data_IF_569670428643
#
_entry.id   IF_569670428643
#
_cell.length_a   1.000
_cell.length_b   1.000
_cell.length_c   1.000
_cell.angle_alpha   90.00
_cell.angle_beta   90.00
_cell.angle_gamma   90.00
#
_symmetry.space_group_name_H-M   'P 1'
#
loop_
_entity.id
_entity.type
_entity.pdbx_description
1 polymer ?
#
# COMPACT_ATOMS: atom_id res chain seq x y z
N UNK A 1 -10.26 82.44 -64.18
CA UNK A 1 -12.17 82.89 -64.00
C UNK A 1 -12.53 81.88 -63.00
N UNK A 2 -12.83 83.10 -62.05
CA UNK A 2 -13.34 82.86 -60.81
C UNK A 2 -14.93 81.97 -61.45
N UNK A 3 -15.12 80.83 -60.28
CA UNK A 3 -16.17 81.62 -59.64
C UNK A 3 -17.13 80.55 -58.49
N UNK A 4 -17.34 80.73 -57.17
CA UNK A 4 -17.88 80.63 -56.29
C UNK A 4 -19.53 79.94 -56.42
N UNK A 5 -19.91 79.06 -55.40
CA UNK A 5 -20.78 78.62 -54.69
C UNK A 5 -22.28 78.34 -55.57
N UNK A 6 -23.00 77.33 -55.05
CA UNK A 6 -24.10 77.07 -53.66
C UNK A 6 -24.42 75.97 -53.49
N UNK A 7 -24.64 75.57 -52.02
CA UNK A 7 -25.21 74.39 -51.44
C UNK A 7 -25.99 73.75 -51.70
N UNK A 8 -26.19 72.39 -51.84
CA UNK A 8 -26.92 71.08 -52.21
C UNK A 8 -27.26 70.52 -50.65
N UNK A 9 -28.38 70.58 -50.05
CA UNK A 9 -28.72 70.24 -48.38
C UNK A 9 -28.39 68.68 -47.96
N UNK A 10 -27.36 68.72 -46.90
CA UNK A 10 -27.51 67.21 -46.25
C UNK A 10 -28.69 66.73 -46.10
N UNK A 11 -29.27 65.95 -46.12
CA UNK A 11 -30.22 64.69 -45.74
C UNK A 11 -29.22 63.44 -44.89
N UNK A 12 -29.72 63.50 -43.33
CA UNK A 12 -28.98 62.11 -42.94
C UNK A 12 -29.62 61.33 -43.27
N UNK A 13 -28.84 60.13 -43.92
CA UNK A 13 -29.47 58.50 -44.00
C UNK A 13 -29.26 57.81 -42.93
N UNK A 14 -30.18 57.60 -42.14
CA UNK A 14 -30.39 56.88 -40.48
C UNK A 14 -29.23 55.27 -41.02
N UNK A 15 -27.98 55.61 -40.72
CA UNK A 15 -27.43 53.89 -40.83
C UNK A 15 -26.56 53.95 -40.35
N UNK A 16 -26.32 54.67 -38.83
CA UNK A 16 -25.55 54.13 -37.70
C UNK A 16 -25.95 53.32 -36.35
N UNK A 17 -27.17 53.14 -36.40
CA UNK A 17 -27.83 52.50 -35.44
C UNK A 17 -28.05 51.17 -35.30
N UNK A 18 -27.63 50.48 -36.31
CA UNK A 18 -28.43 48.80 -36.43
C UNK A 18 -27.17 48.63 -36.07
N UNK A 19 -25.91 48.61 -36.78
CA UNK A 19 -24.73 47.64 -36.07
C UNK A 19 -24.61 47.19 -34.38
N UNK A 20 -24.76 48.38 -34.19
CA UNK A 20 -24.57 48.71 -32.49
C UNK A 20 -25.53 48.06 -31.80
N UNK A 21 -27.17 47.93 -32.24
CA UNK A 21 -28.00 46.78 -31.46
C UNK A 21 -28.20 45.41 -32.16
N UNK A 22 -27.33 45.13 -33.15
CA UNK A 22 -27.55 43.66 -33.45
C UNK A 22 -25.98 42.95 -33.12
N UNK A 23 -25.22 43.78 -32.47
CA UNK A 23 -24.29 43.54 -31.20
C UNK A 23 -23.98 43.21 -30.34
N UNK A 24 -25.44 44.17 -29.45
CA UNK A 24 -26.04 43.90 -28.58
C UNK A 24 -26.90 42.76 -28.11
N UNK A 25 -27.57 42.45 -29.29
CA UNK A 25 -27.94 41.43 -29.22
C UNK A 25 -27.97 40.42 -29.11
N UNK A 26 -27.05 39.84 -30.02
CA UNK A 26 -25.82 38.92 -30.50
C UNK A 26 -24.99 38.46 -28.86
N UNK A 27 -24.73 39.74 -27.84
CA UNK A 27 -24.28 39.23 -26.64
C UNK A 27 -24.62 39.22 -25.51
N UNK A 28 -25.98 39.69 -26.13
CA UNK A 28 -26.75 39.14 -24.68
C UNK A 28 -27.81 37.42 -25.07
N UNK A 29 -27.93 37.00 -26.14
CA UNK A 29 -28.04 35.79 -26.35
C UNK A 29 -26.81 34.78 -26.33
N UNK A 30 -25.77 35.33 -26.50
CA UNK A 30 -24.35 34.58 -26.13
C UNK A 30 -24.42 34.13 -24.38
N UNK A 31 -24.77 35.61 -23.76
CA UNK A 31 -25.01 35.33 -22.29
C UNK A 31 -26.13 35.06 -21.83
N UNK A 32 -27.33 34.52 -21.91
CA UNK A 32 -28.18 33.89 -22.38
C UNK A 32 -28.08 32.19 -22.36
N UNK A 33 -27.57 31.88 -23.27
CA UNK A 33 -27.15 30.47 -24.09
C UNK A 33 -26.03 29.88 -22.85
N UNK A 34 -25.27 30.71 -22.47
CA UNK A 34 -24.07 30.22 -21.67
C UNK A 34 -24.74 30.01 -20.25
N UNK A 35 -25.46 31.03 -19.34
CA UNK A 35 -26.11 31.04 -18.25
C UNK A 35 -27.70 29.79 -18.19
N UNK A 36 -27.78 29.35 -19.63
CA UNK A 36 -29.11 28.24 -19.79
C UNK A 36 -30.82 29.37 -19.41
N UNK A 37 -30.66 30.09 -19.90
CA UNK A 37 -31.54 30.53 -20.11
C UNK A 37 -32.38 30.71 -20.68
N UNK A 38 -33.89 31.25 -20.92
CA UNK A 38 -34.94 31.24 -21.83
C UNK A 38 -34.43 31.88 -23.36
N UNK A 39 -34.48 31.11 -24.13
CA UNK A 39 -34.41 31.69 -25.48
C UNK A 39 -35.77 31.71 -26.50
N UNK A 40 -37.41 31.66 -25.91
CA UNK A 40 -38.14 31.74 -26.19
C UNK A 40 -38.12 33.54 -26.41
N UNK A 41 -38.16 34.60 -25.28
CA UNK A 41 -37.64 35.79 -26.12
C UNK A 41 -37.06 36.50 -27.29
N UNK A 42 -36.07 35.88 -27.12
CA UNK A 42 -34.98 36.09 -28.59
C UNK A 42 -35.92 35.61 -29.78
N UNK A 43 -36.34 34.24 -29.58
CA UNK A 43 -37.09 33.51 -30.84
C UNK A 43 -37.94 34.98 -31.02
N UNK A 44 -39.33 35.03 -30.46
CA UNK A 44 -40.00 35.99 -30.40
C UNK A 44 -39.90 37.02 -31.03
N UNK A 45 -39.09 37.92 -30.81
CA UNK A 45 -38.29 39.12 -31.08
C UNK A 45 -37.64 38.71 -33.02
N UNK A 46 -37.11 37.98 -32.93
CA UNK A 46 -36.41 37.51 -34.20
C UNK A 46 -37.76 37.38 -35.30
N UNK A 47 -38.25 36.66 -35.07
CA UNK A 47 -40.01 36.28 -36.15
C UNK A 47 -41.10 37.59 -35.79
N UNK A 48 -41.04 38.32 -34.91
CA UNK A 48 -41.63 39.84 -35.16
C UNK A 48 -41.11 40.86 -35.77
N UNK A 49 -39.97 41.02 -35.70
CA UNK A 49 -38.82 41.71 -36.35
C UNK A 49 -39.05 41.21 -37.88
N UNK A 50 -39.46 40.34 -38.44
CA UNK A 50 -39.16 39.79 -40.03
C UNK A 50 -37.36 39.10 -40.22
N UNK A 51 -36.94 38.97 -38.98
CA UNK A 51 -35.21 38.30 -39.32
C UNK A 51 -34.73 37.58 -38.67
N UNK A 52 -35.55 36.30 -38.53
CA UNK A 52 -35.27 34.76 -38.08
C UNK A 52 -33.95 34.36 -38.67
N UNK A 53 -33.10 34.89 -40.02
CA UNK A 53 -31.81 34.46 -40.50
C UNK A 53 -31.13 34.79 -39.56
N UNK A 54 -30.83 36.28 -38.85
CA UNK A 54 -30.04 37.09 -38.25
C UNK A 54 -30.23 36.40 -37.16
N UNK A 55 -31.01 35.90 -36.04
CA UNK A 55 -30.91 35.43 -34.92
C UNK A 55 -30.18 33.89 -35.27
N UNK A 56 -30.53 32.99 -36.13
CA UNK A 56 -29.46 32.12 -36.99
C UNK A 56 -28.02 32.01 -36.75
N UNK A 57 -28.19 33.25 -37.50
CA UNK A 57 -26.89 33.09 -37.89
C UNK A 57 -25.89 34.00 -36.32
N UNK A 58 -26.29 34.41 -35.84
CA UNK A 58 -26.02 34.73 -34.33
C UNK A 58 -25.12 33.57 -33.29
N UNK A 59 -26.58 32.61 -33.40
CA UNK A 59 -26.19 30.89 -32.93
C UNK A 59 -25.25 30.60 -33.44
N UNK A 60 -25.27 30.42 -34.81
CA UNK A 60 -24.18 30.02 -35.23
C UNK A 60 -23.03 30.37 -35.32
N UNK A 61 -22.59 31.53 -34.93
CA UNK A 61 -21.32 32.54 -34.77
C UNK A 61 -20.96 31.73 -33.21
N UNK A 62 -21.89 31.89 -32.20
CA UNK A 62 -21.85 31.06 -30.87
C UNK A 62 -20.93 29.81 -30.85
N UNK A 63 -21.62 28.81 -31.46
CA UNK A 63 -21.82 27.94 -31.79
C UNK A 63 -20.25 27.60 -32.34
N UNK A 64 -19.64 28.30 -33.58
CA UNK A 64 -18.38 28.15 -33.81
C UNK A 64 -17.21 28.71 -33.06
N UNK A 65 -18.08 29.79 -31.76
CA UNK A 65 -17.05 30.29 -31.26
C UNK A 65 -16.49 29.61 -29.92
N UNK A 66 -17.52 29.16 -29.46
CA UNK A 66 -17.37 27.76 -28.60
C UNK A 66 -16.33 26.95 -28.99
N UNK A 67 -17.14 26.24 -30.28
CA UNK A 67 -16.11 25.34 -30.53
C UNK A 67 -14.29 25.57 -30.58
N UNK A 68 -14.35 26.79 -31.52
CA UNK A 68 -12.94 27.22 -30.94
C UNK A 68 -12.41 27.39 -29.63
N UNK A 69 -13.15 27.66 -28.40
CA UNK A 69 -12.66 27.83 -27.39
C UNK A 69 -12.51 26.46 -26.61
N UNK A 70 -13.07 25.69 -27.38
CA UNK A 70 -12.92 24.23 -27.03
C UNK A 70 -11.21 23.46 -27.91
N UNK A 71 -11.32 24.02 -29.01
CA UNK A 71 -10.16 23.83 -29.44
C UNK A 71 -8.77 24.34 -29.08
N UNK A 72 -8.66 25.44 -28.80
CA UNK A 72 -7.89 26.04 -27.74
C UNK A 72 -7.83 25.79 -26.77
N UNK A 73 -8.59 25.23 -25.60
CA UNK A 73 -8.24 24.47 -24.28
C UNK A 73 -7.84 23.14 -24.64
N UNK A 74 -8.24 22.63 -25.90
CA UNK A 74 -7.85 21.09 -25.83
C UNK A 74 -5.87 21.03 -26.79
N UNK A 75 -6.00 22.26 -27.38
CA UNK A 75 -4.52 22.73 -27.72
C UNK A 75 -3.78 22.72 -26.74
N UNK A 76 -4.10 23.89 -25.77
CA UNK A 76 -3.34 24.07 -24.90
C UNK A 76 -2.77 22.98 -23.89
N UNK A 77 -4.00 21.88 -23.56
CA UNK A 77 -3.75 20.97 -22.68
C UNK A 77 -3.15 19.27 -23.45
N UNK A 78 -3.00 19.41 -24.56
CA UNK A 78 -3.29 18.08 -25.51
C UNK A 78 -2.01 17.45 -24.32
N UNK A 79 -0.49 17.84 -24.39
CA UNK A 79 0.89 17.51 -24.24
C UNK A 79 0.77 17.10 -22.86
N UNK A 80 0.14 17.99 -21.80
CA UNK A 80 0.02 17.60 -20.60
C UNK A 80 -0.33 16.36 -20.18
N UNK A 81 -2.21 16.41 -20.93
CA UNK A 81 -2.66 15.18 -20.62
C UNK A 81 -1.61 13.70 -21.04
N UNK A 82 -1.26 13.78 -22.54
CA UNK A 82 -0.25 12.37 -22.93
C UNK A 82 0.72 12.09 -22.12
N UNK A 83 1.61 12.92 -21.44
CA UNK A 83 2.26 12.77 -20.53
C UNK A 83 1.93 12.21 -18.91
N UNK A 84 1.09 13.13 -18.36
CA UNK A 84 0.01 12.37 -17.47
C UNK A 84 -0.45 10.52 -17.66
N UNK A 85 -0.52 10.45 -19.19
CA UNK A 85 -1.22 8.85 -19.31
C UNK A 85 0.04 7.88 -19.18
N UNK A 86 1.55 8.95 -19.99
CA UNK A 86 2.01 7.69 -19.95
C UNK A 86 3.35 7.82 -18.75
N UNK A 87 3.21 8.75 -17.73
CA UNK A 87 3.84 8.52 -16.61
C UNK A 87 2.55 7.44 -15.84
N UNK A 88 1.54 7.63 -15.85
CA UNK A 88 0.68 6.40 -15.29
C UNK A 88 1.11 5.31 -15.67
N UNK A 89 1.27 4.96 -16.89
CA UNK A 89 1.95 3.69 -17.52
C UNK A 89 3.30 3.19 -17.17
N UNK A 90 4.34 4.36 -16.68
CA UNK A 90 5.44 3.87 -16.38
C UNK A 90 4.99 3.58 -14.56
N UNK A 91 4.40 4.13 -13.97
CA UNK A 91 4.14 3.79 -12.85
C UNK A 91 3.31 2.20 -12.37
N UNK A 92 2.85 2.20 -13.32
CA UNK A 92 2.12 1.02 -13.32
C UNK A 92 3.04 -0.33 -13.43
N UNK A 93 3.95 0.17 -14.63
CA UNK A 93 5.32 -1.14 -14.37
C UNK A 93 6.37 -1.04 -13.57
N UNK A 94 6.48 -0.42 -12.53
CA UNK A 94 7.70 -0.09 -11.62
C UNK A 94 6.67 -0.66 -10.66
N UNK A 95 5.11 -0.26 -10.93
CA UNK A 95 4.39 -1.30 -9.69
C UNK A 95 4.33 -2.92 -9.66
N UNK A 96 4.41 -3.09 -10.84
CA UNK A 96 4.13 -4.69 -11.24
C UNK A 96 6.23 -5.11 -11.03
N UNK A 97 7.15 -4.59 -11.48
CA UNK A 97 8.27 -4.60 -11.22
C UNK A 97 8.37 -5.25 -9.78
N UNK A 98 8.24 -4.30 -8.96
CA UNK A 98 7.69 -4.17 -7.46
C UNK A 98 7.53 -5.61 -6.55
N UNK A 99 6.10 -5.58 -6.97
CA UNK A 99 5.25 -6.86 -6.60
C UNK A 99 6.11 -8.43 -7.25
N UNK A 100 6.59 -7.91 -8.17
CA UNK A 100 7.36 -9.34 -8.84
C UNK A 100 8.62 -9.53 -7.80
N UNK A 101 9.48 -8.34 -7.49
CA UNK A 101 10.93 -8.35 -6.64
C UNK A 101 10.27 -8.86 -5.48
N UNK A 102 9.17 -8.31 -4.43
CA UNK A 102 8.55 -8.58 -3.44
C UNK A 102 7.86 -10.39 -2.90
N UNK A 103 7.45 -10.42 -3.99
CA UNK A 103 7.15 -12.15 -4.64
C UNK A 103 7.92 -12.84 -4.46
N UNK A 104 9.79 -12.43 -5.31
CA UNK A 104 10.33 -13.33 -5.32
C UNK A 104 11.26 -13.09 -4.05
N UNK A 105 11.45 -12.36 -3.74
CA UNK A 105 12.15 -12.48 -1.91
C UNK A 105 11.45 -12.88 -1.37
N UNK A 106 9.84 -12.95 -1.30
CA UNK A 106 9.29 -13.46 -0.02
C UNK A 106 9.54 -15.13 -0.37
N UNK A 107 9.09 -15.65 -1.60
CA UNK A 107 9.65 -17.02 -2.22
C UNK A 107 10.53 -17.43 -1.26
N UNK A 108 11.93 -16.68 -1.72
CA UNK A 108 13.44 -17.16 -1.33
C UNK A 108 13.39 -17.18 -0.51
N UNK A 109 13.12 -15.96 0.92
CA UNK A 109 12.68 -16.41 2.38
C UNK A 109 12.06 -17.66 3.07
N UNK A 110 10.92 -18.08 2.70
CA UNK A 110 10.02 -18.92 2.78
C UNK A 110 11.10 -20.19 2.33
N UNK A 111 12.05 -20.44 1.16
CA UNK A 111 12.43 -21.83 0.83
C UNK A 111 14.08 -21.79 1.79
N UNK A 112 14.12 -20.74 2.29
CA UNK A 112 15.38 -20.86 3.40
C UNK A 112 15.02 -21.23 4.68
N UNK A 113 14.08 -20.17 4.89
CA UNK A 113 13.53 -20.47 6.51
C UNK A 113 12.56 -21.51 6.86
N UNK A 114 12.09 -22.39 6.20
CA UNK A 114 11.34 -23.55 6.17
C UNK A 114 12.64 -24.58 6.12
N UNK A 115 13.45 -24.78 5.70
CA UNK A 115 14.67 -25.91 6.06
C UNK A 115 15.17 -25.87 7.30
N UNK A 116 15.18 -24.55 7.79
CA UNK A 116 16.19 -23.96 8.77
C UNK A 116 15.42 -24.07 10.10
N UNK A 117 14.09 -23.82 9.80
CA UNK A 117 13.52 -24.16 10.89
C UNK A 117 13.15 -25.21 11.63
N UNK A 118 13.19 -26.51 10.40
CA UNK A 118 13.04 -27.89 10.68
C UNK A 118 14.37 -28.58 11.13
N UNK A 119 15.38 -28.15 10.92
CA UNK A 119 16.73 -27.66 11.45
C UNK A 119 17.02 -27.76 12.87
N UNK A 120 16.47 -26.35 12.89
CA UNK A 120 16.10 -26.19 14.49
C UNK A 120 15.43 -27.21 15.81
N UNK A 121 14.74 -27.65 15.15
CA UNK A 121 13.50 -28.14 15.61
C UNK A 121 14.08 -29.42 16.11
N UNK A 122 14.90 -30.34 15.41
CA UNK A 122 15.44 -31.27 15.56
C UNK A 122 16.58 -31.15 16.34
N UNK A 123 17.40 -30.17 16.15
CA UNK A 123 18.38 -29.76 16.98
C UNK A 123 17.94 -29.45 18.87
N UNK A 124 16.59 -28.61 18.77
CA UNK A 124 15.94 -28.74 20.01
C UNK A 124 15.98 -29.93 20.26
N UNK A 125 15.19 -31.07 19.67
CA UNK A 125 15.29 -32.54 20.14
C UNK A 125 16.52 -33.33 20.41
N UNK A 126 17.18 -33.63 19.77
CA UNK A 126 18.45 -33.97 20.01
C UNK A 126 19.20 -32.92 21.24
N UNK A 127 19.50 -31.90 21.52
CA UNK A 127 19.36 -31.63 22.88
C UNK A 127 18.76 -32.31 23.87
N UNK A 128 17.65 -31.91 24.19
CA UNK A 128 16.88 -32.51 25.10
C UNK A 128 16.96 -34.12 25.04
N UNK A 129 17.50 -34.75 24.26
CA UNK A 129 17.92 -36.53 24.13
C UNK A 129 18.72 -36.51 25.05
N UNK A 130 20.31 -35.13 24.93
CA UNK A 130 21.63 -35.01 25.01
C UNK A 130 21.41 -35.31 26.64
N UNK A 131 20.50 -34.23 26.97
CA UNK A 131 20.06 -33.34 28.85
C UNK A 131 19.58 -34.92 29.18
N UNK A 132 18.49 -35.47 28.55
CA UNK A 132 18.31 -36.70 29.30
C UNK A 132 19.38 -37.59 29.79
N UNK A 133 20.45 -37.98 28.61
CA UNK A 133 21.44 -39.02 28.57
C UNK A 133 22.26 -38.42 29.52
N UNK A 134 22.71 -37.19 29.39
CA UNK A 134 23.49 -36.47 30.96
C UNK A 134 23.02 -36.95 32.40
N UNK A 135 21.93 -36.67 32.66
CA UNK A 135 21.33 -37.06 33.60
C UNK A 135 21.06 -38.53 33.94
N UNK A 136 20.62 -39.62 32.58
CA UNK A 136 20.83 -40.85 33.41
C UNK A 136 22.34 -41.39 33.63
N UNK A 137 23.32 -40.69 33.00
CA UNK A 137 24.74 -41.03 33.07
C UNK A 137 25.08 -40.21 34.47
N UNK A 138 24.72 -39.19 35.20
CA UNK A 138 24.91 -38.98 36.44
C UNK A 138 23.84 -39.77 37.43
N UNK A 139 23.40 -40.24 36.88
CA UNK A 139 22.60 -41.30 38.03
C UNK A 139 23.08 -42.40 38.04
N UNK A 140 23.99 -43.03 37.19
CA UNK A 140 24.34 -44.21 36.79
C UNK A 140 25.69 -43.84 37.49
N UNK A 141 26.34 -42.93 37.17
CA UNK A 141 28.04 -42.87 38.05
C UNK A 141 27.08 -43.01 39.88
N UNK A 142 26.20 -42.28 40.50
CA UNK A 142 25.72 -42.49 41.62
C UNK A 142 25.80 -43.61 41.98
N UNK A 143 24.82 -44.62 41.41
CA UNK A 143 24.86 -45.79 41.29
C UNK A 143 25.79 -46.76 41.66
N UNK A 144 26.98 -46.36 40.61
CA UNK A 144 28.31 -47.46 40.90
C UNK A 144 28.88 -47.16 41.53
N UNK A 145 28.83 -46.15 42.22
CA UNK A 145 29.74 -45.69 43.98
C UNK A 145 29.04 -46.08 44.94
N UNK A 146 27.61 -46.31 44.77
CA UNK A 146 26.81 -46.56 45.69
C UNK A 146 26.86 -47.90 46.25
N UNK A 147 26.98 -48.94 44.70
CA UNK A 147 27.10 -50.27 44.83
C UNK A 147 28.91 -50.82 45.20
N UNK A 148 29.36 -49.88 45.04
CA UNK A 148 31.07 -50.31 45.57
C UNK A 148 31.38 -49.81 46.90
N UNK A 149 30.82 -48.95 47.25
CA UNK A 149 30.48 -48.64 49.13
C UNK A 149 29.67 -49.87 49.98
N UNK A 150 28.70 -50.70 49.28
CA UNK A 150 27.82 -51.43 49.35
C UNK A 150 28.58 -52.87 49.59
N UNK A 151 29.25 -53.01 48.69
CA UNK A 151 30.33 -54.43 48.05
C UNK A 151 31.42 -54.16 49.42
N UNK A 152 32.15 -52.89 49.45
CA UNK A 152 33.00 -52.72 50.87
C UNK A 152 32.47 -53.10 51.85
N UNK A 153 31.42 -52.66 52.16
CA UNK A 153 30.54 -52.21 54.07
C UNK A 153 30.27 -54.26 54.11
N UNK A 154 29.74 -55.31 53.09
CA UNK A 154 29.62 -56.32 52.85
C UNK A 154 30.70 -57.59 53.33
N UNK A 155 31.87 -56.93 52.47
CA UNK A 155 33.35 -57.95 52.72
C UNK A 155 34.23 -57.48 54.13
N UNK A 156 34.14 -56.10 54.30
CA UNK A 156 34.30 -55.87 55.90
C UNK A 156 33.04 -56.38 56.90
N UNK A 157 32.18 -56.90 56.96
CA UNK A 157 31.23 -57.70 56.96
C UNK A 157 31.55 -58.96 57.10
N UNK A 158 32.02 -59.83 56.63
CA UNK A 158 32.19 -61.17 56.08
C UNK A 158 33.63 -61.46 57.18
N UNK A 159 34.52 -60.43 56.79
CA UNK A 159 35.85 -60.27 57.43
C UNK A 159 35.42 -59.86 59.10
N UNK A 160 34.50 -60.07 59.86
CA UNK A 160 34.28 -59.45 61.01
C UNK A 160 34.67 -58.16 61.96
N UNK A 161 34.94 -57.41 60.91
CA UNK A 161 35.90 -56.05 60.75
C UNK A 161 34.43 -55.24 60.74
N UNK A 162 33.62 -55.25 62.67
CA UNK A 162 32.44 -54.13 62.56
C UNK A 162 32.57 -52.43 62.57
N UNK A 163 33.79 -52.01 63.37
CA UNK A 163 33.73 -50.97 63.18
C UNK A 163 33.92 -50.25 61.40
N UNK A 164 34.52 -51.13 60.81
CA UNK A 164 34.86 -50.52 59.58
C UNK A 164 33.53 -50.91 58.80
N UNK A 165 33.12 -51.62 58.90
CA UNK A 165 31.04 -51.84 58.45
C UNK A 165 30.42 -50.68 58.61
N UNK A 166 30.47 -50.52 60.22
CA UNK A 166 29.72 -49.02 60.83
C UNK A 166 30.67 -48.25 59.80
N UNK A 167 31.69 -47.84 60.01
CA UNK A 167 31.87 -46.40 59.05
C UNK A 167 31.39 -46.51 57.82
N UNK A 168 31.44 -47.98 56.61
CA UNK A 168 31.24 -47.43 55.39
C UNK A 168 29.76 -47.34 55.48
N UNK A 169 28.56 -47.70 56.76
CA UNK A 169 27.18 -47.39 56.57
C UNK A 169 27.06 -46.18 56.42
N UNK A 170 27.59 -45.64 57.67
CA UNK A 170 27.92 -44.02 58.09
C UNK A 170 27.91 -43.20 56.68
N UNK A 171 28.87 -43.49 55.99
CA UNK A 171 29.09 -42.99 54.31
C UNK A 171 28.43 -42.87 53.51
N UNK A 172 27.61 -44.09 53.31
CA UNK A 172 26.60 -44.58 52.67
C UNK A 172 25.48 -43.35 52.66
N UNK A 173 24.61 -43.70 54.16
CA UNK A 173 23.60 -42.69 54.74
C UNK A 173 24.09 -40.97 54.89
N UNK A 174 25.02 -40.64 54.40
CA UNK A 174 25.90 -39.48 55.07
C UNK A 174 25.06 -38.74 53.25
N UNK A 175 26.02 -39.45 52.44
CA UNK A 175 26.29 -38.71 51.63
C UNK A 175 25.48 -39.24 50.31
N UNK A 176 24.63 -40.67 50.15
CA UNK A 176 23.82 -40.98 49.47
C UNK A 176 22.78 -41.13 49.75
N UNK A 177 22.01 -41.06 50.90
CA UNK A 177 20.25 -41.36 51.43
C UNK A 177 19.55 -39.77 50.49
N UNK A 178 19.84 -38.63 50.57
CA UNK A 178 19.94 -37.56 49.91
C UNK A 178 19.38 -37.60 48.57
N UNK A 179 20.74 -38.54 47.95
CA UNK A 179 20.45 -38.33 46.74
C UNK A 179 19.57 -39.80 45.59
N UNK A 180 19.56 -41.09 46.83
CA UNK A 180 18.74 -41.60 46.18
C UNK A 180 18.10 -42.26 47.72
N UNK A 181 16.49 -41.49 47.59
CA UNK A 181 15.73 -41.59 48.69
C UNK A 181 15.22 -43.05 48.58
N UNK A 182 15.54 -43.65 49.43
CA UNK A 182 14.99 -45.84 49.17
C UNK A 182 14.14 -45.78 50.77
N UNK A 183 12.97 -46.52 50.34
CA UNK A 183 11.71 -46.72 51.48
C UNK A 183 12.58 -47.90 52.40
N UNK A 184 14.06 -48.60 51.66
CA UNK A 184 13.97 -49.97 52.29
C UNK A 184 15.02 -49.37 53.32
N UNK A 185 16.00 -48.28 53.68
CA UNK A 185 16.74 -47.67 54.96
C UNK A 185 15.66 -47.02 55.68
N UNK A 186 14.14 -47.28 56.15
CA UNK A 186 13.63 -46.45 57.48
C UNK A 186 13.50 -47.92 58.23
#
# INVERSE_FOLDING_TARGET
>A
MQTSKLRRKVVPTAAVDGESADKLDQLLLSAAVCNGEDLGPFVRKAFTSGKPETLLHHLRHFARSKESEIEEVCKAHYQDFIIAVDDLRSLLSDVDSLKSSLSNSNSQLQSVAGPLLASLDSFVDARNVSRNVALALDSVRTCVQLTELCSQTNLHLSANNLYMALKCLNSIERDYLAKTPSSTIR
#
